data_IF_741220786683
#
_entry.id   IF_741220786683
#
_cell.length_a   1.000
_cell.length_b   1.000
_cell.length_c   1.000
_cell.angle_alpha   90.00
_cell.angle_beta   90.00
_cell.angle_gamma   90.00
#
_symmetry.space_group_name_H-M   'P 1'
#
loop_
_entity.id
_entity.type
_entity.pdbx_description
1 polymer ?
#
# COMPACT_ATOMS: atom_id res chain seq x y z
N UNK A 1 11.28 -13.15 -2.57
CA UNK A 1 10.52 -12.02 -1.56
C UNK A 1 10.51 -11.36 -0.98
N UNK A 2 9.67 -10.44 -0.39
CA UNK A 2 9.99 -8.84 0.15
C UNK A 2 10.73 -8.84 1.21
N UNK A 3 12.26 -8.72 1.29
CA UNK A 3 13.13 -8.59 2.21
C UNK A 3 13.10 -6.75 2.41
N UNK A 4 12.15 -6.47 3.23
CA UNK A 4 12.10 -4.82 3.39
C UNK A 4 13.63 -4.16 4.60
N UNK A 5 13.88 -5.18 5.16
CA UNK A 5 15.15 -4.78 6.03
C UNK A 5 16.25 -5.37 6.09
N UNK A 6 16.94 -4.97 6.64
CA UNK A 6 18.18 -5.68 7.28
C UNK A 6 17.80 -6.77 8.06
N UNK A 7 18.57 -8.03 7.74
CA UNK A 7 18.31 -9.22 8.63
C UNK A 7 18.16 -9.44 10.42
N UNK A 8 18.90 -8.26 10.86
CA UNK A 8 18.95 -7.91 12.20
C UNK A 8 17.74 -6.33 12.21
N UNK A 9 17.63 -6.07 11.61
CA UNK A 9 16.44 -4.99 11.66
C UNK A 9 15.55 -5.36 13.10
N UNK A 10 14.71 -4.29 14.14
CA UNK A 10 14.34 -4.87 15.13
C UNK A 10 12.61 -4.74 14.40
N UNK A 11 11.32 -5.45 13.99
CA UNK A 11 10.25 -5.26 14.49
C UNK A 11 9.98 -3.94 14.14
N UNK A 12 8.64 -3.13 13.51
CA UNK A 12 8.22 -2.49 13.95
C UNK A 12 7.14 -2.42 14.62
N UNK A 13 6.93 -1.76 15.89
CA UNK A 13 5.85 -1.71 16.72
C UNK A 13 4.91 -0.35 16.81
N UNK A 14 3.82 -0.72 17.30
CA UNK A 14 2.85 0.59 17.56
C UNK A 14 3.87 1.53 18.79
N UNK A 15 3.88 2.77 18.14
CA UNK A 15 2.78 3.33 17.40
C UNK A 15 3.12 3.37 16.03
N UNK A 16 4.82 3.32 15.77
CA UNK A 16 5.08 3.34 14.46
C UNK A 16 4.63 2.75 13.45
N UNK A 17 4.20 1.36 13.73
CA UNK A 17 3.56 0.45 12.69
C UNK A 17 2.40 1.24 12.44
N UNK A 18 1.28 2.04 13.14
CA UNK A 18 0.52 1.95 12.57
C UNK A 18 -0.47 3.39 12.21
N UNK A 19 0.64 4.60 12.18
CA UNK A 19 0.32 5.91 11.85
C UNK A 19 1.76 6.63 11.61
N UNK A 20 1.53 7.72 11.11
CA UNK A 20 2.60 8.63 10.79
C UNK A 20 3.03 9.66 12.28
N UNK A 21 2.04 9.60 13.44
CA UNK A 21 1.55 10.17 14.48
C UNK A 21 2.90 9.48 15.65
N UNK A 22 3.20 8.61 15.03
CA UNK A 22 3.91 7.67 15.79
C UNK A 22 5.56 7.88 15.78
N UNK A 23 5.84 8.34 14.05
CA UNK A 23 7.15 8.84 14.11
C UNK A 23 7.60 10.06 14.48
N UNK A 24 8.74 10.48 14.50
CA UNK A 24 9.33 11.99 15.09
C UNK A 24 9.11 12.51 14.24
N UNK A 25 9.19 13.84 14.31
CA UNK A 25 8.63 14.85 13.67
C UNK A 25 7.40 15.03 13.31
N UNK A 26 7.18 15.96 12.07
CA UNK A 26 6.13 15.89 11.42
C UNK A 26 6.29 15.43 10.07
N UNK A 27 6.61 14.05 9.34
CA UNK A 27 7.31 14.40 7.97
C UNK A 27 5.84 14.08 7.29
N UNK A 28 5.96 14.46 5.70
CA UNK A 28 4.95 14.31 5.07
C UNK A 28 4.88 13.12 4.24
N UNK A 29 3.15 12.62 4.32
CA UNK A 29 3.15 11.43 3.80
C UNK A 29 3.29 11.40 2.25
N UNK A 30 3.48 10.43 1.66
CA UNK A 30 3.84 10.53 0.43
C UNK A 30 3.04 8.93 -0.10
N UNK A 31 2.15 8.78 -0.56
CA UNK A 31 1.49 7.07 -1.15
C UNK A 31 1.38 7.34 -2.53
N UNK A 32 1.63 6.43 -2.40
CA UNK A 32 1.29 5.51 -4.66
C UNK A 32 0.80 4.20 -4.14
N UNK A 33 -0.24 3.69 -5.03
CA UNK A 33 -1.05 2.45 -5.46
C UNK A 33 -0.79 2.11 -6.73
N UNK A 34 -1.14 0.52 -6.10
CA UNK A 34 -1.34 -0.66 -7.67
C UNK A 34 -0.08 -0.51 -8.44
N UNK A 35 1.22 -0.52 -7.84
CA UNK A 35 2.40 -0.51 -9.22
C UNK A 35 2.42 -1.66 -10.03
N UNK A 36 1.71 -3.28 -9.30
CA UNK A 36 1.47 -3.72 -10.55
C UNK A 36 2.98 -4.35 -11.40
N UNK A 37 4.02 -4.23 -10.69
CA UNK A 37 5.23 -4.37 -11.67
C UNK A 37 5.42 -3.74 -12.86
N UNK A 38 5.16 -2.20 -13.05
CA UNK A 38 5.37 -1.15 -13.82
C UNK A 38 6.26 -0.45 -13.52
N UNK A 39 7.40 -0.46 -13.15
CA UNK A 39 8.94 -0.22 -12.61
C UNK A 39 9.02 1.01 -12.85
N UNK A 40 8.73 1.18 -14.37
CA UNK A 40 9.37 2.75 -14.81
C UNK A 40 8.20 3.70 -14.55
N UNK A 41 6.48 3.45 -14.66
CA UNK A 41 5.94 4.28 -14.34
C UNK A 41 5.87 4.47 -12.88
N UNK A 42 6.19 3.60 -12.19
CA UNK A 42 6.43 3.64 -10.59
C UNK A 42 7.65 5.00 -9.92
N UNK A 43 8.64 4.23 -11.00
CA UNK A 43 9.98 5.55 -11.05
C UNK A 43 9.60 6.80 -11.38
N UNK A 44 8.82 7.28 -12.59
CA UNK A 44 8.40 8.32 -12.73
C UNK A 44 7.02 9.15 -11.84
N UNK A 45 6.17 8.37 -11.21
CA UNK A 45 5.43 8.74 -9.92
C UNK A 45 6.00 9.10 -9.31
N UNK A 46 7.25 8.79 -8.23
CA UNK A 46 8.14 8.63 -7.32
C UNK A 46 8.70 10.16 -7.51
N UNK A 47 9.67 10.15 -8.39
CA UNK A 47 10.31 11.18 -9.09
C UNK A 47 9.25 12.77 -9.20
N UNK A 48 7.97 12.27 -9.19
CA UNK A 48 7.25 13.98 -9.50
C UNK A 48 7.85 14.57 -7.75
N UNK A 49 7.87 14.71 -6.64
CA UNK A 49 7.97 14.99 -5.66
C UNK A 49 9.19 15.57 -5.85
N UNK A 50 10.22 15.67 -6.39
CA UNK A 50 11.64 15.97 -6.39
C UNK A 50 11.47 17.18 -7.85
N UNK A 51 10.30 17.16 -8.51
CA UNK A 51 10.60 17.77 -10.45
C UNK A 51 9.67 18.65 -9.71
N UNK A 52 8.72 18.69 -8.29
CA UNK A 52 7.70 19.76 -8.12
C UNK A 52 8.50 21.17 -7.05
N UNK A 53 8.22 22.07 -7.38
CA UNK A 53 9.17 23.51 -6.83
C UNK A 53 9.01 23.44 -5.35
N UNK A 54 7.79 22.72 -4.71
CA UNK A 54 7.57 23.20 -3.56
C UNK A 54 8.33 22.07 -2.46
N UNK A 55 8.94 20.93 -2.85
CA UNK A 55 9.84 19.94 -2.57
C UNK A 55 10.73 19.64 -2.59
N UNK A 56 11.06 19.08 -1.85
CA UNK A 56 12.64 18.46 -1.66
C UNK A 56 12.53 16.93 -2.38
N UNK A 57 13.25 16.24 -2.78
CA UNK A 57 13.20 14.94 -3.61
C UNK A 57 13.16 13.82 -2.36
N UNK A 58 12.22 12.78 -2.63
CA UNK A 58 11.54 11.76 -2.06
C UNK A 58 12.89 11.09 -2.64
N UNK A 59 13.22 10.83 -4.04
CA UNK A 59 14.23 9.91 -4.61
C UNK A 59 14.93 10.53 -5.54
N UNK A 60 16.40 10.28 -5.44
CA UNK A 60 17.59 10.83 -6.55
C UNK A 60 17.35 9.00 -7.34
N UNK A 61 18.26 9.23 -8.49
CA UNK A 61 18.74 8.39 -9.49
C UNK A 61 20.29 8.41 -9.31
N UNK A 62 20.78 7.04 -9.47
CA UNK A 62 21.86 7.02 -9.56
C UNK A 62 22.65 7.74 -10.91
N UNK A 63 23.66 6.90 -11.72
CA UNK A 63 24.18 7.03 -12.87
C UNK A 63 23.55 5.63 -13.47
N UNK A 64 23.06 4.63 -13.13
CA UNK A 64 22.56 3.44 -13.52
C UNK A 64 21.30 3.63 -13.62
N UNK A 65 20.20 4.76 -13.04
CA UNK A 65 19.04 4.62 -13.36
C UNK A 65 18.03 4.27 -12.09
N UNK A 66 18.40 3.96 -11.28
CA UNK A 66 18.08 3.44 -9.88
C UNK A 66 17.72 4.30 -8.80
N UNK A 67 16.49 3.70 -8.38
CA UNK A 67 15.88 4.67 -7.40
C UNK A 67 16.61 4.87 -5.81
N UNK A 68 17.18 5.60 -4.91
CA UNK A 68 17.79 5.80 -3.86
C UNK A 68 16.89 6.90 -2.76
N UNK A 69 16.80 6.25 -1.71
CA UNK A 69 16.01 7.13 -0.86
C UNK A 69 16.41 8.53 -0.64
N UNK A 70 15.88 9.86 -0.95
CA UNK A 70 16.13 11.27 -1.20
C UNK A 70 15.79 12.11 0.26
N UNK A 71 14.31 11.52 0.92
CA UNK A 71 13.35 11.89 1.42
C UNK A 71 14.12 12.23 3.25
N UNK A 72 15.21 11.77 3.75
CA UNK A 72 15.33 12.08 5.52
C UNK A 72 14.39 11.39 5.96
N UNK A 73 14.25 11.85 7.11
CA UNK A 73 12.89 12.18 8.36
C UNK A 73 11.80 13.01 7.89
N UNK A 74 11.87 13.61 6.43
CA UNK A 74 11.06 14.54 6.33
C UNK A 74 9.71 13.72 5.75
N UNK A 75 10.03 13.02 5.08
CA UNK A 75 8.92 11.92 4.16
C UNK A 75 8.72 10.37 4.84
N UNK A 76 7.58 10.13 4.87
CA UNK A 76 7.04 8.60 5.30
C UNK A 76 6.23 7.82 3.96
N UNK A 77 7.34 6.98 2.93
CA UNK A 77 6.38 6.66 2.10
C UNK A 77 4.97 5.44 2.16
N UNK A 78 4.08 5.95 1.88
CA UNK A 78 3.04 4.45 2.07
C UNK A 78 2.80 4.28 0.42
N UNK A 79 3.31 2.97 0.36
CA UNK A 79 3.02 1.88 -1.05
C UNK A 79 1.81 1.38 -0.64
N UNK A 80 0.36 1.71 -0.50
CA UNK A 80 -1.13 1.04 -0.41
C UNK A 80 -1.49 0.27 -1.20
N UNK A 81 -0.20 -0.95 -1.52
CA UNK A 81 -0.48 -2.15 -2.03
C UNK A 81 -0.55 -2.90 -3.31
N UNK A 82 -0.44 -3.98 -3.59
CA UNK A 82 -0.41 -4.49 -5.21
C UNK A 82 0.80 -4.14 -5.62
N UNK A 83 1.92 -4.46 -4.75
CA UNK A 83 3.24 -4.14 -5.97
C UNK A 83 3.17 -5.06 -7.21
N UNK A 84 3.15 -6.35 -7.10
CA UNK A 84 2.81 -7.30 -8.22
C UNK A 84 1.63 -7.52 -9.11
N UNK A 85 2.24 -8.74 -9.80
CA UNK A 85 1.62 -9.07 -10.92
C UNK A 85 1.16 -7.64 -12.24
N UNK A 86 0.29 -8.35 -12.99
CA UNK A 86 -0.33 -7.59 -14.49
C UNK A 86 1.02 -7.21 -15.12
N UNK A 87 1.57 -6.23 -14.71
CA UNK A 87 3.14 -5.46 -15.39
C UNK A 87 4.15 -6.33 -15.28
N UNK A 88 5.10 -5.66 -16.41
CA UNK A 88 6.43 -6.67 -17.12
C UNK A 88 7.24 -7.50 -15.89
N UNK A 89 7.20 -6.18 -15.03
CA UNK A 89 8.68 -6.30 -14.02
C UNK A 89 8.11 -6.30 -12.40
N UNK A 90 7.49 -6.80 -11.99
CA UNK A 90 6.87 -7.39 -10.48
C UNK A 90 8.67 -7.53 -9.32
N UNK A 91 9.37 -7.87 -9.94
CA UNK A 91 10.77 -8.14 -9.03
C UNK A 91 11.64 -6.89 -9.36
N UNK A 92 11.72 -5.82 -10.35
CA UNK A 92 12.01 -4.86 -10.04
C UNK A 92 11.46 -3.77 -9.43
N UNK A 93 10.35 -4.21 -9.18
CA UNK A 93 8.95 -3.19 -7.93
C UNK A 93 9.29 -3.81 -6.79
N UNK A 94 9.57 -4.85 -6.49
CA UNK A 94 10.07 -5.43 -5.42
C UNK A 94 11.31 -5.22 -4.85
N UNK A 95 12.05 -5.28 -5.91
CA UNK A 95 13.77 -4.92 -5.67
C UNK A 95 13.93 -3.24 -5.32
N UNK A 96 13.20 -2.32 -6.07
CA UNK A 96 12.52 -0.49 -5.49
C UNK A 96 12.76 -0.99 -4.23
N UNK A 97 11.38 -1.12 -3.56
CA UNK A 97 10.75 -1.10 -2.61
C UNK A 97 11.69 -1.49 -1.23
N UNK A 98 12.24 -2.60 -1.64
CA UNK A 98 13.32 -3.23 -0.44
C UNK A 98 14.13 -2.30 -0.32
N UNK A 99 14.58 -1.48 -1.37
CA UNK A 99 15.88 -0.77 -1.37
C UNK A 99 15.55 0.30 -0.54
N UNK A 100 14.51 1.02 -1.05
CA UNK A 100 13.97 2.37 -0.45
C UNK A 100 13.60 1.98 1.30
N UNK A 101 13.50 0.57 1.95
CA UNK A 101 12.91 0.39 2.87
C UNK A 101 14.20 0.18 3.50
N UNK A 102 15.28 0.03 2.94
CA UNK A 102 16.83 -0.37 3.68
C UNK A 102 17.71 0.95 4.12
N UNK A 103 17.45 1.76 3.07
CA UNK A 103 17.70 2.65 3.28
C UNK A 103 16.98 4.26 3.86
N UNK A 104 15.63 4.36 3.91
CA UNK A 104 15.01 4.97 4.38
C UNK A 104 15.41 4.70 6.27
N UNK A 105 15.09 6.24 6.85
CA UNK A 105 14.86 5.85 8.30
C UNK A 105 13.95 4.71 9.03
N UNK A 106 14.19 4.27 9.74
CA UNK A 106 13.03 3.04 10.65
C UNK A 106 12.06 3.48 10.74
N UNK A 107 10.97 2.72 9.90
CA UNK A 107 9.50 3.25 10.17
C UNK A 107 8.80 4.55 8.70
N UNK A 108 9.92 4.72 8.40
CA UNK A 108 9.49 6.12 6.93
C UNK A 108 9.03 4.78 5.97
N UNK A 109 9.01 3.65 5.04
CA UNK A 109 8.60 3.46 4.39
C UNK A 109 7.58 1.81 4.96
N UNK A 110 6.46 2.09 4.50
CA UNK A 110 5.57 1.26 4.71
C UNK A 110 4.28 0.79 3.64
N UNK A 111 4.38 -0.39 3.78
CA UNK A 111 3.44 -1.18 2.28
C UNK A 111 2.00 -1.65 3.35
N UNK A 112 1.29 -1.26 2.25
CA UNK A 112 -0.35 -1.67 2.89
C UNK A 112 -0.21 -3.15 1.90
N UNK A 113 -1.14 -4.28 2.41
CA UNK A 113 -1.00 -5.16 2.10
C UNK A 113 -2.63 -5.21 0.70
N UNK A 114 -1.75 -5.56 -0.47
CA UNK A 114 -2.79 -5.81 -1.52
C UNK A 114 -3.53 -6.79 -1.60
N UNK A 115 -4.35 -7.01 -2.99
CA UNK A 115 -5.07 -8.49 -2.91
C UNK A 115 -4.16 -9.34 -3.91
N UNK A 116 -3.25 -8.45 -4.49
CA UNK A 116 -1.90 -9.15 -4.92
C UNK A 116 -1.28 -10.33 -4.06
N UNK A 117 -0.62 -9.03 -3.13
CA UNK A 117 0.02 -10.30 -2.09
C UNK A 117 -0.21 -11.02 -1.05
N UNK A 118 -1.77 -10.61 -0.88
CA UNK A 118 -3.15 -11.30 -0.42
C UNK A 118 -3.07 -12.63 -1.14
N UNK A 119 -2.79 -12.93 -2.80
CA UNK A 119 -2.58 -14.08 -3.44
C UNK A 119 -1.95 -14.99 -3.67
N UNK A 120 -0.88 -14.40 -2.76
CA UNK A 120 0.90 -15.18 -1.99
C UNK A 120 0.23 -16.12 -1.14
N UNK A 121 -0.28 -15.30 -0.07
CA UNK A 121 -0.77 -15.73 1.49
C UNK A 121 -1.73 -17.06 0.90
N UNK A 122 -2.39 -16.97 0.37
CA UNK A 122 -4.12 -17.69 0.03
C UNK A 122 -3.99 -18.43 -1.11
N UNK A 123 -2.91 -19.17 -1.37
CA UNK A 123 -3.07 -19.84 -3.54
C UNK A 123 -4.17 -20.51 -3.37
N UNK A 124 -4.40 -21.34 -2.59
CA UNK A 124 -5.70 -22.35 -3.14
C UNK A 124 -7.19 -21.44 -3.36
N UNK A 125 -6.73 -20.13 -2.82
CA UNK A 125 -7.99 -19.92 -2.67
C UNK A 125 -8.81 -18.98 -4.31
N UNK A 126 -7.12 -19.05 -5.39
CA UNK A 126 -6.65 -17.69 -6.48
C UNK A 126 -6.67 -18.91 -7.43
N UNK A 127 -7.26 -18.82 -8.79
CA UNK A 127 -6.89 -19.91 -9.72
C UNK A 127 -5.85 -18.74 -10.18
N UNK A 128 -5.02 -17.99 -9.68
CA UNK A 128 -3.79 -17.22 -10.48
C UNK A 128 -2.77 -17.98 -10.88
N UNK A 129 -2.27 -19.29 -11.59
CA UNK A 129 -1.16 -19.54 -11.67
C UNK A 129 -0.25 -19.24 -12.57
N UNK A 130 -0.17 -18.22 -13.79
CA UNK A 130 -0.38 -17.31 -14.55
C UNK A 130 0.96 -16.34 -14.13
N UNK A 131 0.22 -15.72 -13.12
CA UNK A 131 0.30 -14.70 -12.13
C UNK A 131 1.53 -14.63 -10.93
N UNK A 132 2.62 -13.55 -11.21
CA UNK A 132 3.60 -13.44 -10.52
C UNK A 132 3.43 -14.17 -8.39
N UNK A 133 2.12 -13.86 -8.29
CA UNK A 133 1.59 -14.18 -6.89
C UNK A 133 1.44 -15.64 -7.06
N UNK A 134 0.88 -16.42 -7.79
CA UNK A 134 1.03 -17.46 -7.65
C UNK A 134 2.28 -18.30 -7.79
N UNK A 135 3.23 -17.66 -8.19
CA UNK A 135 4.64 -18.67 -8.67
C UNK A 135 5.69 -18.79 -7.05
N UNK A 136 5.10 -17.73 -6.38
CA UNK A 136 5.33 -17.59 -4.99
C UNK A 136 6.01 -19.20 -4.33
N UNK A 137 7.13 -19.39 -4.18
CA UNK A 137 7.32 -20.67 -3.00
C UNK A 137 6.79 -20.22 -1.81
N UNK A 138 6.62 -21.64 -0.75
CA UNK A 138 6.43 -22.05 0.66
C UNK A 138 7.39 -21.06 1.47
N UNK A 139 8.40 -20.92 1.09
CA UNK A 139 9.71 -20.44 1.80
C UNK A 139 9.28 -18.33 1.63
N UNK A 140 8.75 -17.99 -0.29
CA UNK A 140 8.43 -16.90 -0.28
C UNK A 140 7.15 -16.51 0.68
N UNK A 141 6.23 -17.70 0.75
CA UNK A 141 5.04 -17.74 1.58
C UNK A 141 5.18 -17.14 2.94
N UNK A 142 5.99 -17.59 3.97
CA UNK A 142 6.55 -17.56 4.93
C UNK A 142 7.27 -16.25 5.24
N UNK A 143 8.20 -16.08 4.62
CA UNK A 143 8.73 -14.43 4.72
C UNK A 143 7.90 -13.61 4.44
N UNK A 144 6.93 -13.79 3.93
CA UNK A 144 5.45 -12.53 3.64
C UNK A 144 4.38 -12.23 4.80
N UNK A 145 4.31 -13.74 5.63
CA UNK A 145 4.37 -13.57 6.68
C UNK A 145 4.85 -13.11 7.96
N UNK A 146 5.97 -13.24 7.53
CA UNK A 146 7.01 -12.49 8.34
C UNK A 146 7.48 -11.33 8.86
N UNK A 147 7.27 -10.51 7.46
CA UNK A 147 6.64 -9.07 7.05
C UNK A 147 5.40 -8.89 7.74
N UNK A 148 4.50 -9.45 7.68
CA UNK A 148 3.84 -8.84 8.36
C UNK A 148 3.73 -8.53 10.21
N UNK A 149 4.21 -9.73 10.26
CA UNK A 149 4.82 -10.36 11.82
C UNK A 149 5.64 -8.81 12.64
N UNK A 150 6.53 -8.48 11.27
CA UNK A 150 7.40 -7.78 11.49
C UNK A 150 7.40 -5.89 11.70
N UNK A 151 5.67 -5.80 11.48
CA UNK A 151 5.12 -5.05 10.78
C UNK A 151 5.66 -3.73 9.30
N UNK A 152 6.31 -4.74 8.46
CA UNK A 152 6.44 -4.08 7.41
C UNK A 152 5.17 -4.12 6.42
N UNK A 153 4.41 -4.91 6.24
CA UNK A 153 3.27 -4.97 5.26
C UNK A 153 2.35 -5.10 6.77
N UNK A 154 1.21 -4.15 6.56
CA UNK A 154 0.35 -3.58 7.36
C UNK A 154 -1.34 -3.94 6.69
N UNK A 155 -2.15 -3.79 7.28
CA UNK A 155 -3.55 -3.83 6.67
C UNK A 155 -4.00 -2.36 6.59
N UNK A 156 -3.24 -1.28 7.47
CA UNK A 156 -3.57 -0.04 7.11
C UNK A 156 -3.13 0.77 7.70
N UNK A 157 -2.74 2.08 7.55
CA UNK A 157 -1.67 2.25 8.29
C UNK A 157 -2.58 4.42 8.14
N UNK A 158 -2.19 4.86 9.40
CA UNK A 158 -3.16 6.02 9.64
C UNK A 158 -1.96 7.24 9.69
N UNK A 159 -2.68 8.42 8.61
CA UNK A 159 -1.81 9.74 8.46
C UNK A 159 -2.22 10.87 8.93
N UNK A 160 -2.55 11.95 9.04
CA UNK A 160 -2.83 12.69 9.51
C UNK A 160 -4.33 12.91 9.75
N UNK A 161 -4.85 12.95 8.42
CA UNK A 161 -6.60 13.53 8.11
C UNK A 161 -7.07 12.51 7.21
N UNK A 162 -5.98 11.13 6.87
CA UNK A 162 -6.98 10.10 5.92
C UNK A 162 -6.09 8.71 6.47
N UNK A 163 -6.87 7.44 6.43
CA UNK A 163 -6.27 6.47 6.71
C UNK A 163 -6.13 5.64 5.32
N UNK A 164 -4.54 5.31 5.31
CA UNK A 164 -4.40 4.51 4.05
C UNK A 164 -4.58 3.23 3.95
N UNK A 165 -5.45 2.75 3.36
CA UNK A 165 -5.60 1.14 3.06
C UNK A 165 -5.87 1.09 1.93
N UNK A 166 -5.34 -0.43 1.11
CA UNK A 166 -5.23 -1.13 -0.27
C UNK A 166 -6.93 -0.91 -0.76
N UNK A 167 -7.87 -1.05 0.34
CA UNK A 167 -9.31 -1.42 -0.82
C UNK A 167 -10.00 -0.54 -0.01
N UNK A 168 -10.15 -0.50 1.36
CA UNK A 168 -10.81 0.15 2.82
C UNK A 168 -11.78 -0.34 2.88
N UNK A 169 -12.71 0.47 3.74
CA UNK A 169 -13.66 0.01 4.53
C UNK A 169 -14.86 1.11 4.55
N UNK A 170 -16.43 0.99 4.03
CA UNK A 170 -17.32 1.95 4.43
C UNK A 170 -17.34 2.23 5.80
N UNK A 171 -17.15 0.84 7.04
CA UNK A 171 -17.38 1.11 8.33
C UNK A 171 -16.18 1.58 8.91
N UNK A 172 -15.97 2.40 10.29
CA UNK A 172 -14.94 3.06 10.73
C UNK A 172 -14.25 1.80 10.87
N UNK A 173 -12.75 1.88 10.99
CA UNK A 173 -11.60 1.18 11.48
C UNK A 173 -10.99 2.03 11.70
N UNK A 174 -9.69 1.82 12.74
CA UNK A 174 -8.16 1.83 13.34
C UNK A 174 -7.04 1.21 12.81
N UNK A 175 -6.15 1.81 13.22
CA UNK A 175 -4.94 0.88 12.21
C UNK A 175 -4.85 -0.24 12.87
N UNK A 176 -4.14 0.23 15.06
CA UNK A 176 -3.85 -1.19 15.39
C UNK A 176 -4.67 -2.03 15.71
N UNK A 177 -5.89 -2.04 15.71
CA UNK A 177 -6.47 -3.24 15.69
C UNK A 177 -6.62 -3.92 14.65
N UNK A 178 -7.00 -3.32 13.69
CA UNK A 178 -6.77 -3.96 12.07
C UNK A 178 -5.72 -5.01 12.06
N UNK A 179 -4.70 -4.10 12.19
CA UNK A 179 -3.05 -4.30 11.78
C UNK A 179 -2.71 -5.90 13.10
N UNK A 180 -2.97 -5.32 14.24
CA UNK A 180 -3.15 -6.83 15.12
C UNK A 180 -3.81 -8.15 14.34
N UNK A 181 -5.23 -7.93 14.14
CA UNK A 181 -5.95 -8.72 13.59
C UNK A 181 -5.18 -9.74 11.89
N UNK A 182 -4.51 -8.69 11.05
CA UNK A 182 -3.63 -9.37 10.01
C UNK A 182 -2.25 -9.98 10.81
N UNK A 183 -1.66 -9.21 11.80
CA UNK A 183 -0.60 -10.23 12.25
C UNK A 183 -0.92 -11.57 12.90
N UNK A 184 -2.14 -11.84 13.73
CA UNK A 184 -3.08 -13.24 14.41
C UNK A 184 -2.99 -13.84 12.68
N UNK A 185 -3.72 -13.24 11.58
CA UNK A 185 -4.22 -14.24 11.00
C UNK A 185 -2.44 -14.36 9.93
N UNK A 186 -1.31 -13.87 10.06
CA UNK A 186 0.09 -14.40 9.30
C UNK A 186 0.91 -15.46 10.36
N UNK A 187 0.54 -14.85 11.80
CA UNK A 187 0.93 -16.11 12.45
C UNK A 187 0.00 -17.66 12.70
N UNK A 188 -1.15 -17.82 12.20
CA UNK A 188 -1.83 -18.59 12.09
C UNK A 188 -1.39 -19.50 11.24
N UNK A 189 -1.46 -18.82 10.07
CA UNK A 189 -1.30 -19.02 8.97
C UNK A 189 0.60 -19.74 8.56
N UNK A 190 1.36 -18.84 9.22
CA UNK A 190 2.51 -19.52 8.81
C UNK A 190 3.07 -21.08 9.26
N UNK A 191 2.92 -21.78 10.48
CA UNK A 191 3.04 -23.21 10.66
C UNK A 191 2.52 -23.78 9.73
N UNK A 192 1.38 -23.62 9.52
CA UNK A 192 0.73 -24.90 8.00
C UNK A 192 1.35 -24.83 6.80
N UNK A 193 2.02 -23.41 6.21
CA UNK A 193 2.49 -23.55 4.81
C UNK A 193 3.10 -24.47 4.44
N UNK A 194 3.23 -25.40 2.83
CA UNK A 194 3.54 -26.39 3.05
C UNK A 194 3.54 -27.49 3.51
N UNK A 195 2.57 -27.71 4.64
CA UNK A 195 1.50 -29.03 5.52
C UNK A 195 0.66 -29.08 4.65
N UNK A 196 0.19 -30.57 4.59
CA UNK A 196 -0.71 -31.68 4.55
C UNK A 196 -2.44 -30.88 5.02
N UNK A 197 -2.32 -30.01 6.27
CA UNK A 197 -3.36 -28.89 6.38
C UNK A 197 -3.05 -27.65 6.03
N UNK A 198 -2.41 -26.99 5.11
CA UNK A 198 -2.22 -25.73 4.06
C UNK A 198 -3.45 -25.03 3.97
N UNK A 199 -4.18 -26.04 3.30
CA UNK A 199 -5.58 -25.56 2.08
C UNK A 199 -6.86 -25.50 3.11
N UNK A 200 -6.61 -26.23 4.11
CA UNK A 200 -7.44 -25.78 5.22
C UNK A 200 -7.26 -25.04 5.81
N UNK A 201 -6.31 -24.46 6.49
CA UNK A 201 -5.86 -23.15 7.18
C UNK A 201 -6.48 -21.79 6.52
N UNK A 202 -5.79 -22.12 5.52
CA UNK A 202 -5.81 -21.10 4.28
C UNK A 202 -7.46 -20.49 4.60
N UNK A 203 -8.68 -21.35 4.34
CA UNK A 203 -9.70 -21.19 4.91
C UNK A 203 -10.50 -20.68 6.01
N UNK A 204 -9.91 -21.36 7.29
CA UNK A 204 -9.99 -21.33 8.51
C UNK A 204 -9.53 -20.11 9.02
N UNK A 205 -8.28 -19.32 8.13
CA UNK A 205 -8.03 -17.96 8.63
C UNK A 205 -8.67 -17.21 7.96
N UNK A 206 -9.13 -16.84 6.77
CA UNK A 206 -10.04 -16.00 6.10
C UNK A 206 -11.21 -15.97 6.73
N UNK A 207 -11.87 -17.07 7.24
CA UNK A 207 -12.92 -17.29 7.99
C UNK A 207 -12.80 -16.57 9.27
N UNK A 208 -11.81 -16.91 9.83
CA UNK A 208 -11.97 -15.71 11.17
C UNK A 208 -10.89 -14.37 11.21
N UNK A 209 -10.52 -14.16 10.32
CA UNK A 209 -9.95 -12.85 10.09
C UNK A 209 -11.08 -12.00 8.72
N UNK A 210 -12.64 -12.15 8.49
CA UNK A 210 -12.83 -12.01 7.57
C UNK A 210 -12.89 -10.56 7.32
N UNK A 211 -12.80 -9.53 8.30
CA UNK A 211 -12.59 -8.11 8.14
C UNK A 211 -11.50 -7.38 7.21
N UNK A 212 -10.52 -8.40 7.47
CA UNK A 212 -9.51 -7.79 6.56
C UNK A 212 -9.19 -8.68 5.84
N UNK A 213 -9.33 -10.03 5.58
CA UNK A 213 -8.84 -10.75 4.47
C UNK A 213 -9.95 -11.48 3.63
N UNK A 214 -11.39 -11.59 3.50
CA UNK A 214 -12.77 -11.49 2.98
C UNK A 214 -12.67 -11.12 1.90
N UNK A 215 -13.36 -11.86 1.00
CA UNK A 215 -13.34 -11.79 -0.77
C UNK A 215 -14.82 -10.76 -0.92
N UNK A 216 -15.61 -11.22 0.22
CA UNK A 216 -16.85 -10.78 -0.08
C UNK A 216 -17.71 -11.30 -1.18
N UNK A 217 -19.11 -11.02 -1.51
CA UNK A 217 -19.52 -11.25 -2.42
C UNK A 217 -19.30 -10.92 -3.96
N UNK A 218 -20.11 -11.87 -5.02
CA UNK A 218 -19.92 -11.12 -6.15
C UNK A 218 -18.43 -11.34 -6.75
N UNK A 219 -18.05 -12.48 -6.58
CA UNK A 219 -16.41 -12.71 -7.24
C UNK A 219 -15.15 -12.02 -6.55
N UNK A 220 -15.72 -11.51 -5.40
CA UNK A 220 -14.26 -11.09 -4.28
C UNK A 220 -14.30 -9.60 -4.28
N UNK A 221 -15.33 -8.99 -4.47
CA UNK A 221 -14.78 -7.43 -3.91
C UNK A 221 -16.43 -6.59 -3.49
N UNK A 222 -17.11 -7.25 -3.19
CA UNK A 222 -18.31 -6.84 -2.93
C UNK A 222 -19.28 -6.60 -1.53
N UNK A 223 -20.10 -6.77 -1.22
CA UNK A 223 -20.47 -6.45 0.23
C UNK A 223 -19.75 -7.30 0.75
N UNK A 224 -19.57 -7.41 1.84
CA UNK A 224 -18.53 -8.52 2.97
C UNK A 224 -17.26 -8.41 2.81
N UNK A 225 -16.57 -7.57 1.62
CA UNK A 225 -15.04 -7.84 1.66
C UNK A 225 -14.47 -7.48 2.61
N UNK A 226 -13.26 -7.50 3.08
CA UNK A 226 -12.33 -7.16 3.90
C UNK A 226 -11.54 -6.21 2.92
N UNK A 227 -10.96 -5.29 4.03
CA UNK A 227 -10.12 -4.26 3.54
C UNK A 227 -9.50 -4.16 2.39
N UNK A 228 -8.82 -5.24 2.01
CA UNK A 228 -7.84 -5.30 1.01
C UNK A 228 -9.34 -5.58 -0.21
N UNK A 229 -10.02 -6.03 -0.16
CA UNK A 229 -10.82 -6.47 -1.72
C UNK A 229 -11.82 -5.63 -1.68
N UNK A 230 -12.32 -4.79 -1.17
CA UNK A 230 -14.00 -3.87 -1.48
C UNK A 230 -13.57 -3.39 -2.80
N UNK A 231 -14.21 -3.00 -3.62
CA UNK A 231 -14.22 -2.01 -4.84
C UNK A 231 -14.51 -0.74 -4.56
N UNK A 232 -13.91 0.22 -5.02
CA UNK A 232 -14.45 1.70 -4.83
C UNK A 232 -15.63 2.07 -4.68
N UNK A 233 -16.21 1.41 -6.00
CA UNK A 233 -17.66 1.67 -5.77
C UNK A 233 -18.77 1.42 -4.89
N UNK A 234 -18.32 0.67 -4.08
CA UNK A 234 -19.01 0.48 -2.69
C UNK A 234 -18.71 0.99 -1.30
N UNK A 235 -17.67 1.94 -1.52
CA UNK A 235 -17.12 3.30 -0.48
C UNK A 235 -18.04 4.44 -0.51
N UNK A 236 -18.78 4.74 -0.17
CA UNK A 236 -19.99 5.72 0.18
C UNK A 236 -19.37 7.04 0.47
N UNK A 237 -19.32 8.36 -0.54
CA UNK A 237 -18.68 9.17 0.39
C UNK A 237 -18.50 10.04 1.76
N UNK A 238 -19.56 9.54 2.64
CA UNK A 238 -20.11 9.54 3.70
C UNK A 238 -19.36 8.98 4.66
N UNK A 239 -18.33 7.81 4.20
CA UNK A 239 -17.38 7.11 5.26
C UNK A 239 -16.41 7.70 5.90
N UNK A 240 -15.34 6.97 6.59
CA UNK A 240 -14.48 7.89 7.10
C UNK A 240 -13.54 8.69 6.10
N UNK A 241 -12.77 9.62 6.24
CA UNK A 241 -11.54 9.73 5.88
C UNK A 241 -10.19 8.74 5.18
N UNK A 242 -10.41 8.30 3.93
CA UNK A 242 -9.12 7.35 3.90
C UNK A 242 -8.97 7.59 2.13
N UNK A 243 -7.36 7.02 2.27
CA UNK A 243 -7.21 6.93 0.67
C UNK A 243 -7.03 5.66 0.13
N UNK A 244 -7.29 5.44 -0.45
CA UNK A 244 -6.98 3.74 -1.34
C UNK A 244 -6.98 3.40 -2.70
N UNK A 245 -6.74 2.01 -2.88
CA UNK A 245 -6.20 1.77 -4.21
C UNK A 245 -7.73 1.01 -4.96
N UNK A 246 -6.65 0.02 -5.55
CA UNK A 246 -7.30 -1.23 -6.06
C UNK A 246 -8.27 -1.30 -7.36
N UNK A 247 -9.37 -0.02 -7.25
CA UNK A 247 -10.38 0.08 -8.43
C UNK A 247 -9.68 1.66 -9.07
N UNK A 248 -8.63 1.52 -10.43
CA UNK A 248 -8.67 1.99 -10.89
C UNK A 248 -9.32 3.24 -11.78
N UNK A 249 -8.47 4.22 -12.07
CA UNK A 249 -9.19 5.81 -12.03
C UNK A 249 -8.22 6.23 -13.14
N UNK A 250 -8.34 7.22 -14.22
CA UNK A 250 -7.51 7.76 -14.84
C UNK A 250 -6.76 9.34 -14.27
N UNK A 251 -7.61 9.40 -13.29
CA UNK A 251 -6.31 10.29 -12.27
C UNK A 251 -7.00 10.34 -10.59
N UNK A 252 -6.16 10.45 -10.15
CA UNK A 252 -6.56 10.46 -8.47
C UNK A 252 -8.15 11.21 -7.95
N UNK A 253 -8.82 10.52 -7.49
CA UNK A 253 -10.47 10.73 -7.57
C UNK A 253 -11.01 10.61 -5.85
N UNK A 254 -11.71 12.17 -5.81
CA UNK A 254 -12.19 12.08 -4.39
C UNK A 254 -13.43 11.81 -4.46
N UNK A 255 -13.94 10.93 -3.46
CA UNK A 255 -15.40 10.87 -3.53
C UNK A 255 -16.36 11.12 -2.03
N UNK A 256 -16.45 12.77 -1.74
CA UNK A 256 -16.82 12.80 -0.01
C UNK A 256 -15.53 12.71 0.56
N UNK A 257 -15.15 11.77 1.64
CA UNK A 257 -14.22 11.63 2.37
C UNK A 257 -13.27 10.57 1.52
N UNK A 258 -13.64 10.00 0.74
CA UNK A 258 -12.79 9.03 0.07
C UNK A 258 -11.95 9.15 -1.20
N UNK A 259 -10.35 9.02 -0.68
CA UNK A 259 -9.60 8.99 -1.88
C UNK A 259 -9.36 8.51 -2.42
N UNK A 260 -8.97 8.10 -4.37
CA UNK A 260 -8.50 6.71 -4.58
C UNK A 260 -7.83 7.28 -5.62
N UNK A 261 -6.60 6.84 -5.21
CA UNK A 261 -5.10 6.97 -6.00
C UNK A 261 -4.49 6.32 -6.96
N UNK A 262 -5.31 5.09 -7.28
CA UNK A 262 -5.03 3.61 -8.31
C UNK A 262 -4.99 4.25 -9.56
N UNK A 263 -4.21 4.79 -10.64
CA UNK A 263 -4.36 5.48 -11.64
C UNK A 263 -2.99 4.92 -12.77
N UNK A 264 -2.12 4.21 -12.45
CA UNK A 264 -0.87 3.80 -13.23
C UNK A 264 -1.63 2.60 -14.11
N UNK A 265 -2.64 2.04 -13.94
CA UNK A 265 -2.60 0.39 -14.90
C UNK A 265 -3.79 1.70 -16.00
N UNK A 266 -4.24 2.68 -15.61
CA UNK A 266 -5.31 3.23 -16.41
C UNK A 266 -4.47 4.23 -17.52
N UNK A 267 -3.10 4.15 -16.93
CA UNK A 267 -2.58 5.41 -17.88
C UNK A 267 -1.09 4.91 -18.91
N UNK A 268 -0.81 3.09 -18.79
CA UNK A 268 -0.34 2.24 -19.43
C UNK A 268 0.09 3.04 -21.13
N UNK A 269 -0.51 3.17 -21.92
CA UNK A 269 -0.71 3.86 -23.19
C UNK A 269 -0.48 5.77 -23.33
N UNK A 270 -0.41 6.19 -22.11
CA UNK A 270 -0.16 7.62 -22.44
C UNK A 270 0.89 8.04 -21.53
N UNK A 271 1.71 8.94 -22.16
CA UNK A 271 2.87 9.61 -21.51
C UNK A 271 2.38 10.13 -20.65
N UNK A 272 2.52 10.36 -19.52
CA UNK A 272 1.76 10.63 -18.19
C UNK A 272 0.83 10.03 -17.52
N UNK A 273 0.62 10.52 -16.64
CA UNK A 273 -0.79 10.56 -15.74
C UNK A 273 -0.72 9.32 -14.80
N UNK A 274 0.72 8.93 -14.51
CA UNK A 274 1.24 8.56 -12.90
C UNK A 274 1.23 9.76 -12.52
N UNK A 275 0.43 8.84 -10.80
CA UNK A 275 0.93 10.65 -9.67
C UNK A 275 1.42 9.69 -8.74
N UNK A 276 1.57 10.82 -7.34
CA UNK A 276 1.95 10.37 -5.81
C UNK A 276 1.15 11.55 -5.17
N UNK A 277 0.30 10.84 -4.12
CA UNK A 277 -0.03 11.72 -3.36
C UNK A 277 0.78 12.23 -2.12
N UNK A 278 0.42 13.63 -1.50
CA UNK A 278 1.45 14.14 -0.71
C UNK A 278 0.24 15.11 0.63
N UNK A 279 0.33 14.17 1.79
CA UNK A 279 -0.32 14.78 2.99
C UNK A 279 0.79 15.23 3.65
N UNK A 280 -0.18 16.57 4.05
CA UNK A 280 0.48 17.17 5.42
C UNK A 280 -0.65 17.31 6.25
N UNK A 281 -0.45 17.69 7.72
CA UNK A 281 -1.61 17.99 8.89
C UNK A 281 -2.59 18.63 8.34
N UNK A 282 -2.35 19.98 7.33
CA UNK A 282 -3.04 20.61 6.69
C UNK A 282 -3.72 20.59 5.23
N UNK A 283 -3.36 19.09 5.18
CA UNK A 283 -3.69 19.41 3.04
C UNK A 283 -3.41 17.90 2.97
N UNK A 284 -4.07 17.58 1.56
CA UNK A 284 -3.50 16.63 0.70
C UNK A 284 -3.69 16.60 -0.67
N UNK A 285 -2.91 16.51 -1.44
CA UNK A 285 -2.50 16.55 -3.04
C UNK A 285 -2.00 15.88 -3.76
N UNK A 286 -2.48 15.71 -4.91
CA UNK A 286 -1.74 15.28 -5.99
C UNK A 286 -0.81 15.29 -6.61
N UNK A 287 -0.07 14.75 -7.23
CA UNK A 287 1.28 15.25 -7.74
C UNK A 287 1.33 14.24 -9.36
N UNK A 288 1.02 15.10 -10.53
CA UNK A 288 0.75 14.02 -11.14
C UNK A 288 1.64 14.71 -12.84
N UNK A 289 2.34 13.47 -12.90
CA UNK A 289 3.00 13.21 -14.22
C UNK A 289 2.21 14.10 -15.66
N UNK A 290 2.49 15.11 -16.36
CA UNK A 290 1.84 15.45 -17.46
C UNK A 290 2.67 14.95 -18.59
N UNK A 291 2.05 14.92 -19.68
CA UNK A 291 2.30 13.91 -21.19
C UNK A 291 4.07 14.52 -21.67
N UNK A 292 4.10 16.00 -21.35
CA UNK A 292 5.48 16.65 -21.45
C UNK A 292 6.05 16.98 -20.58
N UNK A 293 6.09 15.75 -19.30
CA UNK A 293 7.56 15.67 -18.31
C UNK A 293 6.74 16.61 -17.04
N UNK A 294 6.06 17.79 -17.05
CA UNK A 294 5.91 18.72 -16.01
C UNK A 294 4.87 18.15 -14.45
N UNK A 295 4.86 18.61 -13.81
CA UNK A 295 4.10 18.17 -12.73
C UNK A 295 2.69 18.82 -12.61
N UNK A 296 1.61 18.29 -12.53
CA UNK A 296 0.67 18.88 -11.84
C UNK A 296 -0.23 18.80 -10.38
N UNK A 297 -0.51 19.62 -10.05
CA UNK A 297 -0.78 19.71 -8.39
C UNK A 297 -2.62 19.36 -8.97
N UNK A 298 -3.28 19.00 -8.02
CA UNK A 298 -4.30 18.84 -7.75
C UNK A 298 -4.52 18.70 -6.05
N UNK A 299 -4.98 19.97 -5.53
CA UNK A 299 -6.00 19.63 -3.73
C UNK A 299 -7.33 19.24 -3.64
N UNK A 300 -7.37 17.82 -2.51
CA UNK A 300 -8.15 17.37 -1.95
C UNK A 300 -9.04 18.02 -1.12
N UNK A 301 -10.15 18.26 -0.79
CA UNK A 301 -10.70 18.34 0.91
C UNK A 301 -10.73 17.35 1.76
N UNK A 302 -9.70 18.41 2.98
CA UNK A 302 -9.65 17.78 3.63
C UNK A 302 -11.06 17.82 4.90
N UNK A 303 -11.24 16.62 5.24
CA UNK A 303 -12.75 16.78 6.21
C UNK A 303 -12.62 17.74 7.59
N UNK A 304 -13.49 18.49 7.63
CA UNK A 304 -13.61 19.14 9.14
C UNK A 304 -13.15 19.04 9.99
N UNK A 305 -13.77 17.17 10.28
CA UNK A 305 -14.04 16.08 11.20
C UNK A 305 -12.63 15.90 12.07
N UNK A 306 -11.28 15.80 10.95
CA UNK A 306 -10.04 15.63 11.34
C UNK A 306 -9.34 16.44 12.53
N UNK A 307 -9.31 17.74 13.14
CA UNK A 307 -9.01 18.60 13.53
C UNK A 307 -9.90 18.24 15.39
N UNK A 308 -10.96 17.60 15.42
CA UNK A 308 -11.43 17.64 16.19
C UNK A 308 -11.08 16.59 17.40
N UNK A 309 -10.04 16.67 17.94
CA UNK A 309 -9.75 15.83 19.47
C UNK A 309 -8.28 16.03 19.47
N UNK A 310 -7.86 16.77 20.43
CA UNK A 310 -6.41 17.44 20.71
C UNK A 310 -6.78 16.59 22.17
#
# INVERSE_FOLDING_TARGET
MIEFRAPDAPPTEPPERDGVKGLEGEPLVVSISDLHGYLGATRSALKTVGDHEDYDPLVESDDEGQLHWAGGDEYVLVLNGDLIDRGPDSEGVIALVERLSREAPHGHVRVTLGNHEWGVLFPALVHWEEWYSSQRTDDDRRGLCEAVANGDIVACYEGYNFTYAHAGQPTRYEAGPINDELVAAAEQLAPAIGTGDDDAVQRDVIDEHWRVLSMGEQGGRGFGAGIVWLDFRYLPGASLPQVVGHTRQEQPVQKGNVVCENVIRSNQTNPGGEAVLVESPDSLRSLERTFDGEVHTNDFQVPETAHADN
#
